data_IF_092692127613
#
_entry.id   IF_092692127613
#
_cell.length_a   1.000
_cell.length_b   1.000
_cell.length_c   1.000
_cell.angle_alpha   90.00
_cell.angle_beta   90.00
_cell.angle_gamma   90.00
#
_symmetry.space_group_name_H-M   'P 1'
#
loop_
_entity.id
_entity.type
_entity.pdbx_description
1 polymer ?
#
# COMPACT_ATOMS: atom_id res chain seq x y z
N UNK A 1 -18.45 17.57 -23.46
CA UNK A 1 -17.85 15.91 -23.68
C UNK A 1 -18.42 15.77 -21.76
N UNK A 2 -18.64 14.95 -21.28
CA UNK A 2 -19.97 14.86 -20.33
C UNK A 2 -18.50 14.01 -19.35
N UNK A 3 -17.60 15.00 -18.64
CA UNK A 3 -16.92 14.59 -17.54
C UNK A 3 -17.81 14.43 -15.70
N UNK A 4 -19.25 14.71 -16.11
CA UNK A 4 -20.04 14.25 -14.54
C UNK A 4 -20.09 13.12 -14.09
N UNK A 5 -19.50 12.11 -15.14
CA UNK A 5 -19.26 10.68 -14.67
C UNK A 5 -18.17 10.16 -13.93
N UNK A 6 -17.22 11.15 -13.37
CA UNK A 6 -16.15 11.28 -12.58
C UNK A 6 -16.22 11.91 -11.48
N UNK A 7 -17.38 12.29 -11.64
CA UNK A 7 -17.82 13.70 -10.14
C UNK A 7 -18.71 12.43 -9.33
N UNK A 8 -19.25 11.59 -9.84
CA UNK A 8 -20.23 10.89 -9.37
C UNK A 8 -20.04 9.67 -8.49
N UNK A 9 -19.59 10.26 -6.79
CA UNK A 9 -18.81 9.96 -5.42
C UNK A 9 -18.62 8.18 -5.90
N UNK A 10 -17.45 7.60 -6.44
CA UNK A 10 -16.81 6.66 -6.19
C UNK A 10 -16.89 5.94 -4.44
N UNK A 11 -17.57 5.63 -4.20
CA UNK A 11 -17.48 5.08 -2.55
C UNK A 11 -16.92 4.13 -2.63
N UNK A 12 -16.10 3.95 -2.34
CA UNK A 12 -15.11 2.61 -2.50
C UNK A 12 -15.51 1.91 -0.85
N UNK A 13 -16.15 1.06 -1.10
CA UNK A 13 -16.66 0.02 0.31
C UNK A 13 -15.39 0.45 1.31
N UNK A 14 -15.81 1.16 2.51
CA UNK A 14 -14.60 0.62 3.76
C UNK A 14 -14.31 -0.83 3.67
N UNK A 15 -13.69 -1.39 3.42
CA UNK A 15 -13.51 -2.85 3.81
C UNK A 15 -12.57 -2.38 5.12
N UNK A 16 -13.59 -2.64 6.03
CA UNK A 16 -12.88 -2.72 7.44
C UNK A 16 -11.52 -3.41 7.35
N UNK A 17 -10.65 -2.57 8.18
CA UNK A 17 -9.52 -3.00 7.95
C UNK A 17 -9.31 -4.04 8.87
N UNK A 18 -10.40 -4.34 9.72
CA UNK A 18 -10.80 -6.09 9.97
C UNK A 18 -10.39 -7.07 9.40
N UNK A 19 -10.85 -6.87 8.20
CA UNK A 19 -10.39 -8.47 7.36
C UNK A 19 -9.18 -8.17 6.63
N UNK A 20 -8.61 -7.22 7.04
CA UNK A 20 -6.88 -7.39 6.26
C UNK A 20 -5.91 -7.76 7.44
N UNK A 21 -6.77 -7.70 8.71
CA UNK A 21 -6.21 -7.90 9.85
C UNK A 21 -6.04 -9.84 10.06
N UNK A 22 -6.83 -10.36 8.62
CA UNK A 22 -6.98 -12.06 8.76
C UNK A 22 -6.16 -12.88 7.60
N UNK A 23 -5.49 -11.36 7.03
CA UNK A 23 -4.45 -12.25 6.47
C UNK A 23 -2.60 -12.41 7.45
N UNK A 24 -2.67 -12.54 8.40
CA UNK A 24 -2.05 -12.79 9.44
C UNK A 24 -2.61 -14.27 9.08
N UNK A 25 -1.67 -15.09 8.76
CA UNK A 25 -1.70 -16.33 8.44
C UNK A 25 -1.92 -17.21 10.05
N UNK A 26 -3.12 -18.23 9.52
CA UNK A 26 -3.86 -18.88 10.46
C UNK A 26 -2.99 -19.96 11.30
N UNK A 27 -1.53 -20.03 10.85
CA UNK A 27 -0.74 -20.77 11.27
C UNK A 27 1.07 -20.31 11.88
N UNK A 28 0.59 -18.97 12.21
CA UNK A 28 1.53 -18.21 12.83
C UNK A 28 1.59 -18.96 14.66
N UNK A 29 1.82 -19.02 15.43
CA UNK A 29 2.12 -19.68 17.09
C UNK A 29 2.34 -18.45 17.06
N UNK A 30 1.36 -17.39 17.84
CA UNK A 30 1.85 -16.14 18.55
C UNK A 30 2.88 -16.67 19.41
N UNK A 31 3.85 -16.48 19.37
CA UNK A 31 4.90 -16.14 20.06
C UNK A 31 4.90 -14.29 20.54
N UNK A 32 4.66 -14.82 21.74
CA UNK A 32 3.58 -13.35 22.82
C UNK A 32 4.69 -12.80 22.36
N UNK A 33 5.45 -11.85 21.72
CA UNK A 33 6.05 -10.64 21.80
C UNK A 33 6.06 -9.36 22.62
N UNK A 34 6.57 -8.10 22.70
CA UNK A 34 5.72 -6.94 22.99
C UNK A 34 5.37 -6.47 21.85
N UNK A 35 4.37 -5.09 22.70
CA UNK A 35 3.92 -4.51 21.74
C UNK A 35 4.86 -4.22 20.41
N UNK A 36 3.85 -4.10 19.07
CA UNK A 36 4.61 -3.66 17.82
C UNK A 36 4.88 -2.44 18.26
N UNK A 37 5.92 -1.28 17.94
CA UNK A 37 6.24 -0.16 17.57
C UNK A 37 5.53 0.46 16.51
N UNK A 38 5.37 1.51 16.38
CA UNK A 38 4.69 2.48 15.27
C UNK A 38 5.81 2.56 14.17
N UNK A 39 5.99 2.44 12.89
CA UNK A 39 6.74 2.41 12.02
C UNK A 39 7.58 3.99 12.26
N UNK A 40 7.35 4.52 12.31
CA UNK A 40 7.89 6.05 12.15
C UNK A 40 9.09 6.38 13.67
N UNK A 41 8.28 5.52 15.10
CA UNK A 41 9.42 5.49 16.06
C UNK A 41 10.23 4.30 16.00
N UNK A 42 10.37 3.62 15.18
CA UNK A 42 11.28 2.39 15.02
C UNK A 42 12.82 2.87 14.11
N UNK A 43 13.76 2.79 14.90
CA UNK A 43 14.80 3.25 14.20
C UNK A 43 15.28 2.58 12.90
N UNK A 44 16.18 2.87 12.58
CA UNK A 44 16.59 2.92 10.87
C UNK A 44 16.81 1.57 10.43
N UNK A 45 17.30 0.75 11.10
CA UNK A 45 18.02 -0.35 11.03
C UNK A 45 16.48 -1.39 10.62
N UNK A 46 15.22 -0.75 11.82
CA UNK A 46 14.08 -1.47 11.73
C UNK A 46 12.87 -1.17 10.85
N UNK A 47 13.22 -0.16 10.29
CA UNK A 47 12.36 0.64 9.47
C UNK A 47 13.39 0.36 7.66
N UNK A 48 14.12 -0.26 7.76
CA UNK A 48 15.07 -1.21 6.40
C UNK A 48 14.52 -2.26 6.02
N UNK A 49 14.56 -3.74 7.77
CA UNK A 49 14.05 -4.73 7.62
C UNK A 49 12.54 -4.86 7.24
N UNK A 50 11.43 -3.85 8.06
CA UNK A 50 10.75 -4.02 7.44
C UNK A 50 10.07 -3.50 5.75
N UNK A 51 10.65 -2.51 5.38
CA UNK A 51 10.47 -2.23 3.48
C UNK A 51 11.26 -3.62 3.14
N UNK A 52 12.41 -4.07 3.29
CA UNK A 52 13.25 -5.09 2.45
C UNK A 52 12.27 -5.73 2.47
N UNK A 53 11.06 -6.55 3.64
CA UNK A 53 10.04 -7.84 3.46
C UNK A 53 8.98 -7.30 2.72
N UNK A 54 8.49 -6.26 3.07
CA UNK A 54 7.57 -5.80 1.86
C UNK A 54 8.26 -5.67 0.55
N UNK A 55 9.19 -5.22 -0.15
CA UNK A 55 9.59 -4.95 -1.36
C UNK A 55 10.16 -7.14 -1.93
N UNK A 56 10.30 -7.94 -0.81
CA UNK A 56 10.01 -9.19 -0.84
C UNK A 56 8.89 -9.71 -1.38
N UNK A 57 7.73 -9.34 -0.72
CA UNK A 57 6.61 -10.14 -0.27
C UNK A 57 5.46 -9.85 -1.38
N UNK A 58 5.70 -8.36 -2.02
CA UNK A 58 4.78 -7.57 -2.89
C UNK A 58 5.57 -7.05 -4.23
N UNK A 59 4.79 -7.07 -5.18
CA UNK A 59 4.83 -6.74 -6.38
C UNK A 59 4.91 -5.54 -6.31
N UNK A 60 5.56 -4.65 -7.55
CA UNK A 60 5.66 -3.34 -7.56
C UNK A 60 4.42 -2.82 -7.57
N UNK A 61 3.53 -3.24 -8.28
CA UNK A 61 2.05 -3.00 -8.98
C UNK A 61 1.12 -3.22 -7.51
N UNK A 62 1.27 -3.96 -6.94
CA UNK A 62 0.96 -3.53 -5.21
C UNK A 62 1.14 -2.69 -4.96
N UNK A 63 2.23 -2.70 -4.42
CA UNK A 63 2.42 -1.46 -3.57
C UNK A 63 2.36 0.04 -4.00
N UNK A 64 2.53 -0.06 -5.77
CA UNK A 64 2.51 1.39 -5.83
C UNK A 64 0.62 1.45 -6.41
N UNK A 65 -0.28 0.22 -6.09
CA UNK A 65 -1.73 0.68 -5.96
C UNK A 65 -2.35 1.08 -4.56
N UNK A 66 -1.35 0.23 -3.47
CA UNK A 66 -1.32 0.43 -2.02
C UNK A 66 -1.47 2.08 -1.64
N UNK A 67 0.12 2.56 -2.32
CA UNK A 67 -0.12 3.99 -1.97
C UNK A 67 -0.86 5.07 -2.85
N UNK A 68 -0.69 4.45 -3.67
CA UNK A 68 -2.41 5.24 -4.55
C UNK A 68 -3.75 5.38 -3.90
N UNK A 69 -3.79 4.58 -3.70
CA UNK A 69 -5.59 4.12 -2.71
C UNK A 69 -5.05 5.15 -1.09
N UNK A 70 -3.76 4.93 -0.75
CA UNK A 70 -3.77 5.76 0.97
C UNK A 70 -4.04 7.17 0.46
N UNK A 71 -3.01 7.59 -0.51
CA UNK A 71 -3.06 9.00 -0.96
C UNK A 71 -4.76 9.59 -1.54
N UNK A 72 -5.10 9.28 -2.02
CA UNK A 72 -6.30 9.50 -2.18
C UNK A 72 -7.56 9.42 -1.02
N UNK A 73 -7.20 8.79 -0.39
CA UNK A 73 -8.45 8.52 0.76
C UNK A 73 -7.75 9.75 1.83
N UNK A 74 -6.23 10.11 1.91
CA UNK A 74 -5.84 11.28 2.71
C UNK A 74 -6.14 12.55 1.76
N UNK A 75 -6.67 12.70 0.69
CA UNK A 75 -7.20 13.51 0.00
C UNK A 75 -6.04 14.07 -1.03
N UNK A 76 -4.80 13.64 -1.02
CA UNK A 76 -3.54 13.99 -1.43
C UNK A 76 -3.61 13.17 -2.91
N UNK A 77 -4.54 14.14 -3.77
CA UNK A 77 -4.78 13.76 -5.52
C UNK A 77 -2.93 14.00 -5.92
N UNK A 78 -2.79 15.50 -6.01
CA UNK A 78 -1.58 15.45 -6.87
C UNK A 78 -0.09 14.00 -6.33
N UNK A 79 -0.35 14.23 -4.99
CA UNK A 79 0.96 12.95 -4.66
C UNK A 79 -0.04 11.31 -5.60
N UNK A 80 -1.17 11.12 -5.17
CA UNK A 80 -0.98 9.86 -6.00
C UNK A 80 -1.39 9.91 -7.30
N UNK A 81 -1.79 11.09 -8.22
CA UNK A 81 -1.10 11.07 -9.83
C UNK A 81 0.39 10.77 -9.90
N UNK A 82 1.03 11.54 -8.91
CA UNK A 82 2.57 11.15 -9.49
C UNK A 82 2.94 9.72 -9.09
N UNK A 83 2.47 9.05 -8.29
CA UNK A 83 2.77 7.38 -7.94
C UNK A 83 2.38 7.38 -9.50
N UNK A 84 1.19 6.88 -9.83
CA UNK A 84 0.71 6.46 -10.50
C UNK A 84 1.42 6.79 -12.27
N UNK A 85 1.65 7.93 -12.39
CA UNK A 85 2.73 8.54 -13.46
C UNK A 85 3.85 7.43 -13.24
N UNK A 86 4.56 7.40 -12.20
CA UNK A 86 6.14 7.33 -12.13
C UNK A 86 5.53 5.71 -12.40
N UNK A 87 4.50 4.81 -12.19
CA UNK A 87 4.29 3.15 -12.46
C UNK A 87 4.27 3.40 -13.71
N UNK A 88 3.45 3.87 -14.02
CA UNK A 88 3.43 3.75 -16.04
C UNK A 88 4.22 4.07 -16.57
N UNK A 89 5.65 4.79 -16.46
CA UNK A 89 6.43 4.94 -16.80
C UNK A 89 7.44 4.23 -16.68
N UNK A 90 7.58 3.18 -15.62
CA UNK A 90 8.59 2.11 -15.76
C UNK A 90 7.89 0.51 -16.97
N UNK A 91 7.81 0.89 -17.78
CA UNK A 91 7.46 -0.58 -18.17
C UNK A 91 8.64 -2.06 -17.97
N UNK A 92 8.30 -2.88 -17.00
CA UNK A 92 9.41 -3.83 -17.19
C UNK A 92 10.11 -3.96 -17.94
N UNK A 93 11.28 -4.09 -17.72
CA UNK A 93 12.59 -4.51 -18.48
C UNK A 93 12.28 -5.91 -19.28
N UNK A 94 11.43 -6.10 -20.11
CA UNK A 94 11.31 -7.71 -21.16
C UNK A 94 12.64 -7.76 -21.71
N UNK A 95 13.28 -8.53 -20.58
CA UNK A 95 14.60 -9.56 -20.92
C UNK A 95 14.01 -10.32 -22.25
N UNK A 96 15.23 -10.19 -23.41
CA UNK A 96 15.57 -11.26 -24.61
C UNK A 96 16.45 -11.88 -24.52
#
# INVERSE_FOLDING_TARGET
MNSLWLDECISFPNIATTSIETISHPGSSRRTGGPQKDFESCSIKTKRRRIQHILETSSQEEISMAAEVQLRREGKRDSSAIVKGLCDFFPEEEQQ
#
